data_IF_163695682119
#
_entry.id   IF_163695682119
#
_cell.length_a   1.000
_cell.length_b   1.000
_cell.length_c   1.000
_cell.angle_alpha   90.00
_cell.angle_beta   90.00
_cell.angle_gamma   90.00
#
_symmetry.space_group_name_H-M   'P 1'
#
loop_
_entity.id
_entity.type
_entity.pdbx_description
1 polymer ?
#
# COMPACT_ATOMS: atom_id res chain seq x y z
N UNK A 1 -6.96 1.05 -10.96
CA UNK A 1 -5.72 1.23 -10.45
C UNK A 1 -5.25 0.03 -9.32
N UNK A 2 -5.73 -0.93 -8.59
CA UNK A 2 -5.73 -2.15 -8.15
C UNK A 2 -4.98 -3.31 -8.72
N UNK A 3 -5.70 -3.63 -10.00
CA UNK A 3 -5.10 -4.20 -10.70
C UNK A 3 -3.31 -3.58 -11.70
N UNK A 4 -3.29 -2.41 -11.94
CA UNK A 4 -2.28 -1.90 -12.20
C UNK A 4 -0.90 -2.16 -10.99
N UNK A 5 -1.11 -1.20 -9.85
CA UNK A 5 -0.37 -1.29 -8.89
C UNK A 5 0.07 -2.83 -8.52
N UNK A 6 -0.85 -4.12 -8.70
CA UNK A 6 -1.03 -5.38 -8.47
C UNK A 6 0.06 -5.73 -9.16
N UNK A 7 -0.10 -5.22 -10.44
CA UNK A 7 1.03 -5.79 -11.78
C UNK A 7 2.26 -5.12 -11.77
N UNK A 8 2.43 -3.65 -11.39
CA UNK A 8 3.76 -3.06 -11.07
C UNK A 8 3.90 -4.16 -10.17
N UNK A 9 3.72 -4.03 -8.89
CA UNK A 9 4.51 -4.63 -7.51
C UNK A 9 5.31 -5.66 -7.74
N UNK A 10 4.06 -6.84 -8.52
CA UNK A 10 4.76 -8.09 -8.71
C UNK A 10 5.77 -8.21 -10.00
N UNK A 11 4.96 -7.28 -10.91
CA UNK A 11 6.05 -8.03 -12.25
C UNK A 11 7.46 -6.58 -11.28
N UNK A 12 7.96 -5.66 -11.02
CA UNK A 12 9.09 -5.42 -10.12
C UNK A 12 9.52 -6.71 -9.36
N UNK A 13 9.10 -7.25 -7.77
CA UNK A 13 9.69 -7.93 -6.84
C UNK A 13 9.79 -9.26 -7.41
N UNK A 14 9.40 -9.54 -8.52
CA UNK A 14 9.77 -10.88 -9.19
C UNK A 14 11.29 -11.08 -9.43
N UNK A 15 11.32 -10.37 -9.89
CA UNK A 15 12.78 -10.25 -10.97
C UNK A 15 13.81 -9.22 -10.26
N UNK A 16 13.33 -8.36 -9.03
CA UNK A 16 14.31 -7.35 -8.77
C UNK A 16 15.50 -7.97 -8.01
N UNK A 17 16.02 -8.87 -7.41
CA UNK A 17 16.89 -9.92 -7.29
C UNK A 17 17.99 -9.77 -8.72
N UNK A 18 17.39 -10.49 -9.08
CA UNK A 18 18.27 -10.83 -11.10
C UNK A 18 18.78 -8.95 -11.41
N UNK A 19 17.39 -8.04 -11.20
CA UNK A 19 18.12 -6.94 -11.12
C UNK A 19 19.38 -6.23 -10.76
N UNK A 20 18.99 -6.45 -9.50
CA UNK A 20 20.17 -5.59 -8.39
C UNK A 20 21.62 -7.21 -8.76
N UNK A 21 21.54 -7.87 -8.81
CA UNK A 21 22.55 -8.81 -9.02
C UNK A 21 23.33 -8.33 -10.56
N UNK A 22 22.56 -8.66 -11.45
CA UNK A 22 23.13 -7.80 -13.23
C UNK A 22 23.50 -6.54 -13.32
N UNK A 23 22.62 -5.34 -12.46
CA UNK A 23 22.88 -4.61 -12.77
C UNK A 23 23.95 -4.00 -11.88
N UNK A 24 24.06 -3.97 -10.74
CA UNK A 24 24.26 -3.63 -8.88
C UNK A 24 25.45 -4.22 -8.61
N UNK A 25 25.86 -5.22 -9.07
CA UNK A 25 26.50 -6.33 -8.90
C UNK A 25 26.52 -7.27 -7.65
N UNK A 26 25.51 -6.84 -6.99
CA UNK A 26 25.59 -7.50 -6.28
C UNK A 26 25.18 -9.17 -5.92
N UNK A 27 26.10 -10.02 -4.74
CA UNK A 27 26.32 -10.95 -4.73
C UNK A 27 24.54 -11.55 -4.29
N UNK A 28 24.32 -12.62 -4.85
CA UNK A 28 23.05 -13.10 -4.99
C UNK A 28 22.60 -13.49 -3.60
N UNK A 29 23.31 -13.50 -2.49
CA UNK A 29 22.90 -13.61 -0.99
C UNK A 29 22.70 -12.15 -0.44
N UNK A 30 23.40 -11.11 -1.31
CA UNK A 30 22.89 -9.93 -0.89
C UNK A 30 21.64 -9.35 -0.89
N UNK A 31 21.65 -9.24 -2.63
CA UNK A 31 20.17 -8.97 -3.64
C UNK A 31 18.76 -9.89 -2.40
N UNK A 32 19.40 -10.83 -2.48
CA UNK A 32 18.24 -11.64 -2.14
C UNK A 32 17.49 -10.90 -0.53
N UNK A 33 18.41 -10.75 0.26
CA UNK A 33 18.61 -9.70 1.28
C UNK A 33 17.80 -8.16 1.51
N UNK A 34 18.25 -7.58 0.56
CA UNK A 34 17.89 -6.29 0.28
C UNK A 34 16.25 -6.45 -0.10
N UNK A 35 16.31 -7.18 -1.38
CA UNK A 35 14.65 -7.22 -2.18
C UNK A 35 13.59 -7.90 -0.58
N UNK A 36 14.44 -9.20 0.04
CA UNK A 36 13.58 -9.54 1.67
C UNK A 36 12.92 -8.10 2.38
N UNK A 37 14.13 -6.83 3.09
CA UNK A 37 14.24 -6.10 3.28
C UNK A 37 13.15 -5.07 2.99
N UNK A 38 13.13 -4.83 1.05
CA UNK A 38 12.12 -4.17 0.86
C UNK A 38 10.60 -4.35 1.25
N UNK A 39 10.39 -5.86 0.96
CA UNK A 39 9.06 -6.48 0.91
C UNK A 39 8.70 -6.54 2.19
N UNK A 40 9.52 -6.42 3.28
CA UNK A 40 9.19 -6.23 4.48
C UNK A 40 8.77 -4.84 4.91
N UNK A 41 9.39 -3.83 4.10
CA UNK A 41 9.14 -2.39 4.07
C UNK A 41 7.62 -2.54 3.76
N UNK A 42 7.27 -2.32 2.45
CA UNK A 42 6.30 -2.58 1.81
C UNK A 42 5.31 -3.28 3.17
N UNK A 43 5.28 -4.01 3.56
CA UNK A 43 4.07 -4.58 4.63
C UNK A 43 4.13 -3.92 5.57
N UNK A 44 5.17 -2.86 6.37
CA UNK A 44 4.78 -1.98 7.61
C UNK A 44 4.79 -1.06 7.05
N UNK A 45 4.87 -0.76 5.89
CA UNK A 45 4.48 1.08 5.31
C UNK A 45 2.60 1.12 5.54
N UNK A 46 2.12 0.34 4.87
CA UNK A 46 0.56 0.13 4.96
C UNK A 46 -0.24 0.74 6.34
N UNK A 47 0.87 -0.12 7.63
CA UNK A 47 0.00 0.88 9.15
C UNK A 47 0.41 2.23 9.06
N UNK A 48 1.20 3.11 8.36
CA UNK A 48 1.56 4.07 8.38
C UNK A 48 0.53 4.77 7.49
N UNK A 49 0.36 4.12 6.18
CA UNK A 49 -0.73 4.91 5.60
C UNK A 49 -1.91 4.95 5.90
N UNK A 50 -2.58 3.54 6.57
CA UNK A 50 -3.63 3.59 7.16
C UNK A 50 -3.98 4.78 8.31
N UNK A 51 -3.28 4.62 9.12
CA UNK A 51 -2.90 5.62 10.18
C UNK A 51 -3.39 6.93 9.67
N UNK A 52 -2.74 7.27 8.46
CA UNK A 52 -2.57 9.08 8.09
C UNK A 52 -3.75 9.16 7.37
N UNK A 53 -4.56 7.85 6.13
CA UNK A 53 -6.06 7.87 6.39
C UNK A 53 -7.28 7.92 7.01
N UNK A 54 -7.21 7.42 8.22
CA UNK A 54 -8.19 7.50 9.34
C UNK A 54 -8.14 8.44 10.28
N UNK A 55 -6.86 9.02 10.51
CA UNK A 55 -6.47 10.33 11.25
C UNK A 55 -6.72 11.66 10.89
N UNK A 56 -6.26 12.05 9.76
CA UNK A 56 -5.87 13.34 9.06
C UNK A 56 -6.37 13.30 7.59
N UNK A 57 -5.82 12.53 6.67
CA UNK A 57 -6.11 12.93 4.81
C UNK A 57 -7.51 12.85 4.41
N UNK A 58 -8.06 11.46 5.06
CA UNK A 58 -9.22 10.77 4.60
C UNK A 58 -8.86 9.97 3.27
N UNK A 59 -9.25 8.81 3.26
CA UNK A 59 -9.02 7.73 2.01
C UNK A 59 -8.57 8.18 0.93
N UNK A 60 -9.78 8.85 0.26
CA UNK A 60 -9.47 9.84 -1.16
C UNK A 60 -7.65 9.87 -1.31
N UNK A 61 -7.95 11.06 -0.28
CA UNK A 61 -6.85 11.76 -0.51
C UNK A 61 -5.11 11.20 -0.28
N UNK A 62 -5.42 10.49 0.96
CA UNK A 62 -4.09 9.10 1.16
C UNK A 62 -3.86 8.28 -0.16
N UNK A 63 -5.12 7.68 -0.93
CA UNK A 63 -4.72 7.27 -2.49
C UNK A 63 -3.89 7.78 -2.98
N UNK A 64 -4.93 9.05 -3.66
CA UNK A 64 -4.01 10.26 -4.23
C UNK A 64 -2.72 10.87 -4.25
N UNK A 65 -2.24 11.31 -2.89
CA UNK A 65 -1.28 11.10 -2.43
C UNK A 65 0.24 10.56 -2.58
N UNK A 66 -0.26 8.91 -2.05
CA UNK A 66 0.52 7.80 -2.09
C UNK A 66 0.75 7.74 -3.94
N UNK A 67 -0.45 7.74 -4.40
CA UNK A 67 -0.28 6.87 -5.70
C UNK A 67 0.64 7.91 -6.20
N UNK A 68 1.04 9.13 -6.17
CA UNK A 68 1.68 9.98 -6.98
C UNK A 68 2.91 10.05 -6.25
N UNK A 69 3.45 9.61 -5.47
CA UNK A 69 4.72 9.32 -4.35
C UNK A 69 4.98 7.92 -5.49
N UNK A 70 3.93 6.82 -5.36
CA UNK A 70 4.49 5.47 -6.12
C UNK A 70 4.58 5.34 -7.76
N UNK A 71 4.21 6.51 -8.39
CA UNK A 71 4.62 6.88 -9.50
C UNK A 71 5.58 7.36 -9.58
N UNK A 72 6.45 8.75 -8.92
CA UNK A 72 7.46 8.89 -8.63
C UNK A 72 8.55 8.23 -8.79
N UNK A 73 8.44 7.29 -7.62
CA UNK A 73 9.47 6.21 -7.30
C UNK A 73 9.82 5.20 -8.46
N UNK A 74 8.35 4.71 -9.41
CA UNK A 74 8.90 3.95 -10.49
C UNK A 74 8.88 4.63 -11.44
N UNK A 75 8.99 6.09 -11.78
CA UNK A 75 9.80 6.87 -12.74
C UNK A 75 11.05 6.91 -12.29
N UNK A 76 11.80 7.25 -11.10
CA UNK A 76 12.92 7.03 -10.50
C UNK A 76 13.70 5.67 -10.86
N UNK A 77 13.14 4.54 -10.60
CA UNK A 77 13.52 3.22 -11.22
C UNK A 77 13.84 3.36 -12.44
N UNK A 78 13.03 3.82 -13.13
CA UNK A 78 12.68 3.16 -14.43
C UNK A 78 13.56 4.27 -15.55
N UNK A 79 13.81 5.23 -14.42
CA UNK A 79 15.23 6.58 -15.27
C UNK A 79 16.23 6.01 -14.93
N UNK A 80 16.44 5.25 -13.43
CA UNK A 80 17.65 4.39 -13.19
C UNK A 80 18.74 3.68 -14.20
N UNK A 81 17.04 2.50 -14.83
CA UNK A 81 17.13 1.44 -15.57
C UNK A 81 17.77 2.31 -16.88
N UNK A 82 17.22 3.03 -17.80
CA UNK A 82 17.20 3.42 -18.89
C UNK A 82 18.41 5.29 -19.23
N UNK A 83 18.53 6.06 -18.25
CA UNK A 83 18.81 7.26 -18.62
C UNK A 83 20.78 7.02 -18.48
N UNK A 84 21.56 7.57 -19.30
CA UNK A 84 23.02 7.20 -19.38
C UNK A 84 24.03 7.78 -18.49
N UNK A 85 23.20 8.51 -17.44
CA UNK A 85 23.72 9.34 -16.24
C UNK A 85 23.20 8.29 -15.26
N UNK A 86 22.26 7.91 -15.00
CA UNK A 86 21.96 7.02 -13.64
C UNK A 86 22.10 5.48 -14.11
N UNK A 87 22.17 4.55 -15.16
CA UNK A 87 22.39 3.06 -15.80
C UNK A 87 23.57 3.21 -15.10
N UNK A 88 24.28 1.81 -14.52
CA UNK A 88 25.44 1.49 -14.31
C UNK A 88 26.40 1.10 -15.44
N UNK A 89 27.71 1.61 -16.08
CA UNK A 89 28.29 1.43 -16.66
C UNK A 89 28.86 -0.07 -16.91
N UNK A 90 28.55 -1.19 -17.60
CA UNK A 90 28.54 -2.66 -18.05
C UNK A 90 29.80 -3.03 -18.77
N UNK A 91 31.20 -3.66 -18.38
CA UNK A 91 32.00 -4.12 -19.01
C UNK A 91 32.09 -5.65 -19.09
N UNK A 92 33.24 -6.17 -19.53
CA UNK A 92 33.05 -7.66 -20.22
C UNK A 92 33.52 -8.18 -18.31
N UNK A 93 33.60 -7.74 -17.39
CA UNK A 93 34.14 -8.32 -16.30
C UNK A 93 32.56 -7.85 -15.37
N UNK A 94 31.54 -7.03 -15.05
CA UNK A 94 30.37 -6.76 -14.58
C UNK A 94 29.98 -5.30 -15.07
N UNK A 95 28.41 -5.07 -13.84
CA UNK A 95 28.81 -3.44 -13.69
C UNK A 95 29.56 -2.71 -12.56
N UNK A 96 29.85 -1.95 -12.56
CA UNK A 96 30.14 -0.96 -11.85
C UNK A 96 29.51 0.31 -11.34
N UNK A 97 28.60 0.40 -10.57
CA UNK A 97 27.41 1.04 -10.13
C UNK A 97 28.19 2.32 -9.26
N UNK A 98 27.94 3.62 -9.52
CA UNK A 98 28.58 4.45 -8.35
C UNK A 98 27.99 4.97 -7.45
N UNK A 99 28.32 4.48 -6.40
CA UNK A 99 27.43 5.50 -4.90
C UNK A 99 25.88 6.12 -4.83
N UNK A 100 25.71 6.79 -6.10
CA UNK A 100 24.89 7.73 -6.33
C UNK A 100 24.13 6.81 -7.28
N UNK A 101 24.33 6.09 -8.19
CA UNK A 101 23.07 5.07 -9.26
C UNK A 101 23.07 4.45 -8.24
N UNK A 102 23.83 3.88 -6.55
CA UNK A 102 23.07 2.96 -5.54
C UNK A 102 22.18 3.77 -5.00
N UNK A 103 22.44 4.29 -4.19
CA UNK A 103 21.33 5.34 -3.61
C UNK A 103 20.44 6.20 -4.32
N UNK A 104 20.21 6.40 -5.79
CA UNK A 104 19.05 7.05 -6.52
C UNK A 104 18.16 5.50 -6.56
N UNK A 105 18.40 4.46 -7.21
CA UNK A 105 17.92 3.18 -6.97
C UNK A 105 17.05 2.70 -5.79
N UNK A 106 17.77 2.48 -4.57
CA UNK A 106 17.19 2.61 -3.40
C UNK A 106 15.96 3.71 -2.92
N UNK A 107 16.35 4.86 -3.13
CA UNK A 107 15.48 5.80 -2.87
C UNK A 107 13.81 5.57 -3.72
N UNK A 108 14.08 5.21 -4.76
CA UNK A 108 13.28 4.67 -5.73
C UNK A 108 12.45 3.21 -4.93
N UNK A 109 13.28 2.46 -4.82
CA UNK A 109 13.03 1.02 -4.26
C UNK A 109 11.53 1.46 -3.24
N UNK A 110 12.40 2.65 -2.28
CA UNK A 110 12.08 2.64 -1.27
C UNK A 110 10.68 3.82 -1.19
N UNK A 111 10.67 4.30 -2.15
CA UNK A 111 9.48 5.47 -2.45
C UNK A 111 8.20 4.62 -2.79
N UNK A 112 8.68 3.62 -3.93
CA UNK A 112 7.77 2.65 -4.08
C UNK A 112 7.25 1.88 -3.48
N UNK A 113 7.62 1.35 -2.00
CA UNK A 113 7.70 0.66 -1.05
C UNK A 113 6.49 1.67 -0.25
N UNK A 114 6.70 3.23 0.39
CA UNK A 114 5.86 3.78 0.61
C UNK A 114 4.93 4.21 -0.27
N UNK A 115 4.83 4.30 -1.25
CA UNK A 115 3.28 4.27 -2.33
C UNK A 115 2.88 2.68 -2.23
N UNK A 116 3.32 1.77 -2.11
CA UNK A 116 2.05 0.76 -1.60
C UNK A 116 1.71 0.46 -0.56
N UNK A 117 2.49 0.73 0.38
CA UNK A 117 2.35 1.22 1.86
C UNK A 117 0.54 2.17 2.02
N UNK A 118 0.45 3.32 0.93
CA UNK A 118 -0.51 4.02 1.33
C UNK A 118 -1.80 3.24 0.52
N UNK A 119 -1.53 3.28 -0.70
CA UNK A 119 -2.94 2.54 -1.55
C UNK A 119 -3.39 1.11 -0.97
N UNK A 120 -2.66 -0.23 -0.77
CA UNK A 120 -2.91 -0.54 -0.27
C UNK A 120 -4.45 -1.21 0.51
N UNK A 121 -4.50 -0.55 1.85
CA UNK A 121 -5.38 -0.44 2.66
C UNK A 121 -6.04 0.41 2.26
N UNK A 122 -5.85 1.31 2.00
CA UNK A 122 -7.20 2.64 1.31
C UNK A 122 -8.02 2.30 0.08
N UNK A 123 -7.54 1.57 -0.94
CA UNK A 123 -7.96 0.83 -1.99
C UNK A 123 -9.45 0.44 -2.15
N UNK A 124 -8.97 -1.11 -0.91
CA UNK A 124 -10.29 -1.84 -0.71
C UNK A 124 -11.36 -1.25 -0.04
N UNK A 125 -10.76 -0.41 1.11
CA UNK A 125 -11.71 0.22 1.98
C UNK A 125 -12.70 1.47 1.23
N UNK A 126 -11.61 2.27 0.09
CA UNK A 126 -12.63 3.16 -0.18
C UNK A 126 -13.42 2.42 -1.42
N UNK A 127 -13.08 1.52 -2.50
CA UNK A 127 -14.06 0.69 -3.24
C UNK A 127 -15.03 0.19 -2.31
N UNK A 128 -15.05 -0.41 -0.96
CA UNK A 128 -16.55 -0.24 -0.15
C UNK A 128 -17.26 0.57 0.27
N UNK A 129 -17.05 1.75 0.33
CA UNK A 129 -17.54 2.99 0.50
C UNK A 129 -18.29 3.23 -0.18
N UNK A 130 -18.31 2.75 -1.75
CA UNK A 130 -18.83 3.45 -2.79
C UNK A 130 -20.52 2.39 -2.74
N UNK A 131 -20.46 1.97 -1.73
CA UNK A 131 -21.91 0.67 -2.23
C UNK A 131 -22.56 1.44 -0.56
N UNK A 132 -23.85 1.56 -0.26
CA UNK A 132 -25.02 1.40 1.23
C UNK A 132 -24.65 0.08 1.32
N UNK A 133 -24.83 -0.03 2.88
CA UNK A 133 -24.68 -1.07 3.21
C UNK A 133 -26.59 -2.00 3.40
N UNK A 134 -27.25 -0.40 3.77
CA UNK A 134 -28.20 -0.90 4.27
C UNK A 134 -29.65 -0.68 3.18
N UNK A 135 -28.55 -0.91 1.83
CA UNK A 135 -29.60 -1.31 0.23
C UNK A 135 -29.14 -2.20 -0.01
N UNK A 136 -30.38 -3.78 0.19
CA UNK A 136 -30.08 -4.69 -0.56
C UNK A 136 -29.90 -4.79 -1.88
N UNK A 137 -30.09 -4.17 -2.67
CA UNK A 137 -29.33 -4.02 -4.20
C UNK A 137 -27.81 -3.44 -4.22
N UNK A 138 -27.84 -2.51 -3.29
CA UNK A 138 -26.27 -1.73 -3.28
C UNK A 138 -25.38 -2.66 -2.53
N UNK A 139 -25.56 -3.66 -1.58
CA UNK A 139 -25.17 -4.99 -0.67
C UNK A 139 -24.98 -5.56 -1.89
N UNK A 140 -25.57 -6.60 -2.66
CA UNK A 140 -25.75 -7.36 -3.88
C UNK A 140 -24.46 -6.70 -5.37
N UNK A 141 -24.42 -5.51 -5.29
CA UNK A 141 -23.47 -4.95 -6.55
C UNK A 141 -22.30 -4.78 -5.78
N UNK A 142 -22.16 -4.40 -4.41
CA UNK A 142 -20.59 -5.11 -3.55
C UNK A 142 -20.01 -5.76 -3.40
N UNK A 143 -20.83 -7.05 -3.36
CA UNK A 143 -20.35 -8.47 -4.44
C UNK A 143 -19.68 -8.59 -5.49
N UNK A 144 -20.46 -8.19 -6.37
CA UNK A 144 -19.92 -8.37 -7.81
C UNK A 144 -19.04 -7.65 -7.61
N UNK A 145 -18.72 -6.37 -7.30
CA UNK A 145 -17.53 -5.30 -7.06
C UNK A 145 -16.08 -5.60 -6.92
N UNK A 146 -16.27 -6.61 -5.83
CA UNK A 146 -15.06 -7.84 -5.18
C UNK A 146 -14.88 -8.63 -5.84
N UNK A 147 -15.71 -9.93 -6.48
CA UNK A 147 -15.68 -10.36 -7.33
C UNK A 147 -14.70 -10.11 -8.55
N UNK A 148 -15.27 -9.19 -9.27
CA UNK A 148 -14.24 -8.48 -9.95
C UNK A 148 -13.04 -7.67 -9.71
N UNK A 149 -12.75 -7.16 -8.16
CA UNK A 149 -11.40 -6.67 -7.97
C UNK A 149 -10.76 -7.94 -7.78
N UNK A 150 -11.24 -8.97 -6.97
CA UNK A 150 -9.92 -10.40 -7.26
C UNK A 150 -9.58 -11.09 -7.97
N UNK A 151 -10.66 -11.13 -9.17
CA UNK A 151 -10.30 -11.27 -10.67
C UNK A 151 -9.43 -10.76 -11.43
N UNK A 152 -9.03 -9.25 -10.82
CA UNK A 152 -8.72 -8.38 -11.60
C UNK A 152 -7.05 -7.96 -11.73
N UNK A 153 -7.00 -8.63 -9.74
CA UNK A 153 -5.89 -8.85 -9.14
C UNK A 153 -5.37 -9.94 -9.70
N UNK A 154 -5.66 -11.06 -9.67
CA UNK A 154 -5.31 -12.60 -10.09
C UNK A 154 -4.91 -12.44 -11.61
N UNK A 155 -5.19 -11.70 -12.37
CA UNK A 155 -4.96 -11.26 -13.57
C UNK A 155 -3.62 -10.46 -13.83
N UNK A 156 -3.90 -9.73 -12.81
CA UNK A 156 -2.94 -8.45 -12.94
C UNK A 156 -1.08 -9.40 -12.23
N UNK A 157 -1.72 -10.30 -11.50
CA UNK A 157 0.03 -11.08 -11.12
C UNK A 157 -0.28 -11.72 -12.20
N UNK A 158 -0.43 -12.59 -12.68
CA UNK A 158 -0.66 -13.23 -13.86
C UNK A 158 0.47 -12.74 -14.73
N UNK A 159 -0.11 -11.80 -15.31
CA UNK A 159 0.33 -10.95 -16.67
C UNK A 159 1.43 -10.11 -15.99
N UNK A 160 2.09 -10.10 -14.67
CA UNK A 160 3.49 -9.40 -13.99
C UNK A 160 4.15 -10.84 -13.77
N UNK A 161 3.42 -11.78 -13.79
CA UNK A 161 4.42 -12.98 -13.19
C UNK A 161 4.90 -13.49 -14.34
N UNK A 162 4.24 -13.39 -15.62
CA UNK A 162 5.05 -14.25 -17.06
C UNK A 162 5.54 -13.12 -17.89
N UNK A 163 4.40 -12.26 -18.46
CA UNK A 163 4.78 -11.33 -19.65
C UNK A 163 5.64 -10.10 -19.31
N UNK A 164 5.41 -9.54 -18.08
CA UNK A 164 6.61 -8.56 -17.69
C UNK A 164 7.99 -9.22 -16.93
N UNK A 165 8.06 -10.29 -16.46
CA UNK A 165 9.63 -11.19 -16.41
C UNK A 165 10.09 -11.57 -17.74
N UNK A 166 9.33 -11.63 -18.54
CA UNK A 166 9.51 -12.03 -19.84
C UNK A 166 10.51 -11.15 -20.90
N UNK A 167 9.55 -9.84 -20.44
CA UNK A 167 9.59 -8.32 -21.47
C UNK A 167 11.48 -7.78 -21.08
N UNK A 168 11.30 -8.32 -19.08
CA UNK A 168 12.38 -7.67 -18.26
C UNK A 168 13.66 -8.68 -18.74
N UNK A 169 13.41 -10.02 -18.92
CA UNK A 169 14.94 -10.57 -19.48
C UNK A 169 14.81 -10.48 -20.89
N UNK A 170 14.09 -10.42 -21.68
CA UNK A 170 14.40 -10.39 -23.18
C UNK A 170 14.77 -8.92 -23.90
N UNK A 171 13.61 -8.06 -23.85
CA UNK A 171 13.50 -6.85 -24.38
C UNK A 171 14.50 -6.10 -23.23
N UNK A 172 14.76 -6.05 -22.08
CA UNK A 172 15.39 -5.05 -21.01
C UNK A 172 15.06 -4.63 -20.17
N UNK A 173 15.40 -4.29 -18.57
CA UNK A 173 14.73 -3.63 -17.82
C UNK A 173 14.33 -2.05 -17.66
N UNK A 174 14.41 -1.58 -19.21
CA UNK A 174 13.82 -0.04 -19.15
C UNK A 174 12.60 -0.76 -19.36
N UNK A 175 11.68 -1.40 -20.90
CA UNK A 175 10.92 -1.58 -21.17
C UNK A 175 10.40 -2.50 -19.46
N UNK A 176 10.80 -3.18 -18.56
CA UNK A 176 10.14 -4.27 -17.72
C UNK A 176 9.54 -2.96 -16.51
N UNK A 177 10.39 -1.68 -16.01
CA UNK A 177 9.94 -1.09 -15.15
C UNK A 177 8.82 0.07 -16.17
N UNK A 178 9.37 0.89 -17.53
CA UNK A 178 8.23 1.66 -17.69
C UNK A 178 7.01 0.93 -17.98
N UNK A 179 6.81 -0.04 -18.88
CA UNK A 179 5.08 -0.50 -18.84
C UNK A 179 4.45 -0.57 -17.68
N UNK A 180 5.47 -1.32 -16.47
CA UNK A 180 4.37 -0.76 -15.04
C UNK A 180 3.78 0.54 -14.61
N UNK A 181 4.88 1.73 -15.11
CA UNK A 181 5.02 3.11 -14.61
C UNK A 181 4.24 3.77 -15.59
N UNK A 182 3.78 3.26 -16.78
CA UNK A 182 2.88 4.06 -17.75
C UNK A 182 1.66 3.61 -17.60
N UNK A 183 1.33 2.34 -17.30
CA UNK A 183 0.39 1.63 -16.30
C UNK A 183 -0.51 2.20 -15.35
N UNK A 184 0.05 2.09 -14.10
CA UNK A 184 0.36 3.03 -13.34
C UNK A 184 -0.15 4.77 -13.29
N UNK A 185 0.25 5.14 -14.30
CA UNK A 185 0.14 7.05 -14.54
C UNK A 185 -1.53 6.85 -15.18
N UNK A 186 -1.63 5.94 -16.25
CA UNK A 186 -3.08 5.74 -17.34
C UNK A 186 -4.00 5.20 -15.85
N UNK A 187 -3.87 4.27 -14.83
CA UNK A 187 -4.34 4.46 -13.44
C UNK A 187 -4.96 5.62 -12.83
N UNK A 188 -3.83 6.07 -12.48
CA UNK A 188 -3.96 7.40 -12.01
C UNK A 188 -4.70 8.60 -12.24
N UNK A 189 -4.92 8.80 -13.53
CA UNK A 189 -5.46 9.56 -14.65
C UNK A 189 -6.84 9.07 -14.65
N UNK A 190 -7.36 7.99 -14.78
CA UNK A 190 -8.80 7.24 -14.95
C UNK A 190 -9.02 7.66 -13.03
N UNK A 191 -8.35 7.46 -11.66
CA UNK A 191 -8.73 7.56 -10.34
C UNK A 191 -8.97 8.97 -10.70
N UNK A 192 -8.33 10.07 -10.97
CA UNK A 192 -8.64 11.48 -11.10
C UNK A 192 -9.79 11.71 -11.60
N UNK A 193 -9.92 11.02 -12.66
CA UNK A 193 -11.00 11.90 -13.54
C UNK A 193 -11.93 11.24 -13.09
N UNK A 194 -12.29 10.13 -12.20
CA UNK A 194 -13.67 9.34 -11.60
C UNK A 194 -13.85 10.06 -9.92
N UNK A 195 -13.31 10.74 -9.65
CA UNK A 195 -13.23 11.94 -8.60
C UNK A 195 -14.65 12.43 -8.16
N UNK A 196 -15.49 13.40 -9.58
CA UNK A 196 -16.84 13.81 -9.26
C UNK A 196 -17.51 12.56 -8.82
N UNK A 197 -17.46 11.38 -8.89
CA UNK A 197 -18.48 10.16 -9.06
C UNK A 197 -18.18 9.39 -7.56
N UNK A 198 -17.53 9.81 -6.95
CA UNK A 198 -16.98 9.22 -5.68
C UNK A 198 -17.96 9.45 -4.43
N UNK A 199 -18.10 8.52 -3.86
CA UNK A 199 -18.61 8.94 -2.22
C UNK A 199 -17.36 8.91 -1.31
N UNK A 200 -17.22 10.14 -0.78
CA UNK A 200 -16.25 10.46 0.44
C UNK A 200 -16.84 10.43 1.59
N UNK A 201 -15.87 9.42 2.51
CA UNK A 201 -16.15 9.11 3.49
C UNK A 201 -15.08 10.11 4.37
N UNK A 202 -16.06 10.59 5.21
CA UNK A 202 -15.74 11.67 6.48
C UNK A 202 -14.36 10.85 7.51
N UNK A 203 -13.06 11.51 8.22
CA UNK A 203 -12.43 10.02 8.87
C UNK A 203 -12.79 10.64 10.37
N UNK A 204 -13.01 8.86 10.30
CA UNK A 204 -13.77 8.21 11.80
C UNK A 204 -12.31 8.93 12.70
N UNK A 205 -11.38 8.96 12.39
CA UNK A 205 -10.25 8.81 13.39
C UNK A 205 -9.61 7.32 13.22
N UNK A 206 -8.25 7.17 13.96
CA UNK A 206 -7.71 5.85 14.14
C UNK A 206 -7.89 5.25 14.88
N UNK A 207 -8.02 3.90 14.98
CA UNK A 207 -7.97 2.59 15.67
C UNK A 207 -7.08 2.57 16.55
N UNK A 208 -5.44 2.82 16.13
CA UNK A 208 -4.52 2.55 16.20
C UNK A 208 -3.93 3.94 17.64
N UNK A 209 -4.72 4.68 17.28
CA UNK A 209 -4.58 5.80 18.49
C UNK A 209 -4.93 5.62 19.61
N UNK A 210 -6.57 4.86 19.22
CA UNK A 210 -7.44 4.81 20.68
C UNK A 210 -6.59 3.48 21.62
N UNK A 211 -6.13 2.09 20.67
CA UNK A 211 -5.23 1.40 21.32
C UNK A 211 -4.01 1.97 21.94
N UNK A 212 -3.31 2.70 21.87
CA UNK A 212 -2.14 3.34 22.37
C UNK A 212 -2.78 4.51 23.54
N UNK A 213 -4.00 4.98 23.33
CA UNK A 213 -4.78 5.46 24.77
C UNK A 213 -5.07 4.49 25.50
N UNK A 214 -5.45 3.47 25.41
CA UNK A 214 -6.24 2.60 26.27
C UNK A 214 -4.80 1.59 26.96
N UNK A 215 -3.74 1.76 25.93
CA UNK A 215 -2.31 0.90 26.78
C UNK A 215 -1.67 1.82 27.63
N UNK A 216 -1.66 3.51 27.37
CA UNK A 216 -1.04 4.70 28.10
C UNK A 216 -2.01 4.57 29.39
N UNK A 217 -3.14 4.41 29.18
CA UNK A 217 -4.18 4.43 30.47
C UNK A 217 -3.69 3.40 31.03
N UNK A 218 -4.38 2.14 31.08
CA UNK A 218 -3.82 0.89 31.27
C UNK A 218 -2.36 1.12 32.54
N UNK A 219 -1.44 1.84 31.72
CA UNK A 219 -0.35 1.44 32.13
C UNK A 219 -0.16 2.38 33.51
N UNK A 220 -0.41 3.87 33.31
CA UNK A 220 -0.61 4.82 34.16
C UNK A 220 -1.31 4.10 34.67
N UNK A 221 -2.89 3.68 35.16
CA UNK A 221 -3.65 2.91 36.38
C UNK A 221 -3.27 1.96 36.76
N UNK A 222 -1.75 0.92 36.56
CA UNK A 222 -1.60 0.28 36.97
C UNK A 222 -1.60 0.15 38.64
N UNK A 223 -1.43 1.24 39.28
CA UNK A 223 -1.56 1.06 41.08
C UNK A 223 -2.33 1.72 41.11
N UNK A 224 -3.72 2.10 40.55
CA UNK A 224 -4.62 2.42 41.07
C UNK A 224 -5.68 1.33 41.71
N UNK A 225 -6.43 1.46 42.74
CA UNK A 225 -7.46 0.02 43.24
C UNK A 225 -8.47 0.18 42.28
N UNK A 226 -8.30 -1.11 41.76
CA UNK A 226 -9.85 -1.43 40.77
C UNK A 226 -11.12 -0.78 41.82
N UNK A 227 -12.07 0.22 41.52
CA UNK A 227 -13.46 0.92 42.46
C UNK A 227 -13.90 -0.96 42.46
N UNK A 228 -14.82 -0.91 43.21
CA UNK A 228 -15.69 -2.20 43.91
C UNK A 228 -17.30 -2.53 42.71
N UNK A 229 -17.60 -0.61 42.37
CA UNK A 229 -18.40 -0.58 41.80
C UNK A 229 -18.24 -0.52 40.11
N UNK A 230 -18.30 -1.30 39.33
CA UNK A 230 -18.27 -1.54 37.95
C UNK A 230 -18.91 -0.97 37.44
N UNK A 231 -19.69 -0.16 37.35
CA UNK A 231 -20.66 1.21 36.68
C UNK A 231 -19.79 2.30 36.84
N UNK A 232 -18.53 2.41 37.64
CA UNK A 232 -17.62 3.48 37.18
C UNK A 232 -16.68 3.32 36.39
N UNK A 233 -16.59 2.39 35.38
CA UNK A 233 -15.45 1.80 34.25
C UNK A 233 -16.46 2.87 32.70
N UNK A 234 -15.31 3.15 32.59
CA UNK A 234 -15.97 3.44 31.06
C UNK A 234 -16.67 3.12 30.05
N UNK A 235 -17.82 2.79 30.72
CA UNK A 235 -19.16 2.42 29.77
C UNK A 235 -19.68 3.74 29.44
N UNK A 236 -19.78 3.97 27.82
CA UNK A 236 -19.97 5.28 27.71
C UNK A 236 -21.71 5.06 27.49
N UNK A 237 -21.97 5.94 28.02
CA UNK A 237 -23.75 6.12 28.14
C UNK A 237 -24.37 6.28 27.01
N UNK A 238 -23.74 6.78 26.21
CA UNK A 238 -24.63 7.08 24.92
C UNK A 238 -24.65 5.87 24.16
N UNK A 239 -26.09 6.56 23.88
CA UNK A 239 -26.72 5.51 22.41
C UNK A 239 -26.04 5.07 21.20
N UNK A 240 -25.20 6.60 20.67
CA UNK A 240 -24.75 6.77 19.92
C UNK A 240 -23.20 6.19 20.09
N UNK A 241 -22.14 5.56 19.34
CA UNK A 241 -20.48 5.09 19.35
C UNK A 241 -20.34 6.91 19.00
N UNK A 242 -19.42 7.24 20.21
CA UNK A 242 -18.54 8.44 20.40
C UNK A 242 -17.71 8.12 19.08
N UNK A 243 -17.44 7.71 17.88
CA UNK A 243 -16.84 7.34 17.06
C UNK A 243 -18.27 7.87 15.87
N UNK A 244 -18.22 8.92 15.08
CA UNK A 244 -18.89 9.38 14.07
C UNK A 244 -18.91 8.58 13.27
N UNK A 245 -19.95 7.85 12.75
CA UNK A 245 -19.68 6.88 11.69
C UNK A 245 -19.55 4.72 12.00
N UNK A 246 -19.29 5.23 13.37
CA UNK A 246 -19.33 3.68 13.69
C UNK A 246 -20.57 3.32 14.97
N UNK A 247 -20.96 1.96 14.38
CA UNK A 247 -21.97 1.20 15.30
C UNK A 247 -21.48 0.73 16.45
N UNK A 248 -22.34 1.28 17.67
CA UNK A 248 -22.46 0.45 19.11
C UNK A 248 -22.38 -1.00 18.92
N UNK A 249 -21.57 -1.43 19.32
CA UNK A 249 -20.94 -3.12 19.69
C UNK A 249 -22.02 -3.39 20.51
N UNK A 250 -23.16 -4.01 20.60
CA UNK A 250 -24.20 -4.28 22.01
C UNK A 250 -23.21 -5.24 22.75
N UNK A 251 -23.38 -5.40 24.15
CA UNK A 251 -22.99 -6.52 24.97
C UNK A 251 -23.79 -7.64 25.26
N UNK A 252 -22.02 -8.30 24.90
CA UNK A 252 -22.85 -9.98 24.05
C UNK A 252 -22.39 -10.52 25.71
N UNK A 253 -23.11 -11.19 26.77
CA UNK A 253 -22.60 -11.91 27.88
C UNK A 253 -21.46 -13.22 27.65
N UNK A 254 -21.09 -13.62 26.51
CA UNK A 254 -20.66 -14.89 26.10
C UNK A 254 -18.98 -14.99 26.35
N UNK A 255 -18.85 -13.99 27.45
CA UNK A 255 -17.11 -13.82 27.39
C UNK A 255 -17.48 -13.44 29.41
N UNK A 256 -17.44 -14.03 30.25
CA UNK A 256 -17.17 -13.60 31.46
C UNK A 256 -16.07 -14.50 32.20
#
# INVERSE_FOLDING_TARGET
>A
MECCERLAYYGMSTNLVNYLGERFNQGNAEAAKSVTTWSGTCYITPLLGAFLADSYLGRYWTIASFSIIYVIGMGLLTLSASAPGLKPSCDANGCHPTSAQTAACYIALYLIALGTGGIKPCVSSFGADQFDETDEKERKKKSSFFNWFYFSINIGALIASSVLVWIQMNVGWEWGFGVPAVAMVLALVFFFGGSPLYRLQIPGGSPLTRICQVLVAACRKLKLQVPADKSLLHETIDVESVIKGSRKLDHTNNLR
#
